data_IF_128406616328
#
_entry.id   IF_128406616328
#
_cell.length_a   1.000
_cell.length_b   1.000
_cell.length_c   1.000
_cell.angle_alpha   90.00
_cell.angle_beta   90.00
_cell.angle_gamma   90.00
#
_symmetry.space_group_name_H-M   'P 1'
#
loop_
_entity.id
_entity.type
_entity.pdbx_description
1 polymer ?
#
# COMPACT_ATOMS: atom_id res chain seq x y z
N UNK A 1 -12.64 18.07 8.72
CA UNK A 1 -11.12 17.84 7.80
C UNK A 1 -11.44 17.03 6.43
N UNK A 2 -10.69 17.28 5.54
CA UNK A 2 -10.59 16.02 3.94
C UNK A 2 -8.90 15.47 4.66
N UNK A 3 -8.81 14.45 4.82
CA UNK A 3 -7.29 13.85 4.69
C UNK A 3 -7.40 12.74 3.84
N UNK A 4 -5.97 13.14 2.83
CA UNK A 4 -5.93 11.95 1.60
C UNK A 4 -4.43 11.07 2.42
N UNK A 5 -4.38 9.62 2.58
CA UNK A 5 -3.78 8.93 2.60
C UNK A 5 -2.82 8.03 1.56
N UNK A 6 -1.68 8.07 1.20
CA UNK A 6 -1.18 6.86 0.01
C UNK A 6 -0.87 5.78 1.24
N UNK A 7 -1.68 4.99 0.64
CA UNK A 7 -1.06 3.33 1.31
C UNK A 7 -1.49 2.28 0.79
N UNK A 8 -0.41 0.96 1.12
CA UNK A 8 -0.88 -0.33 0.86
C UNK A 8 -0.10 -1.43 1.87
N UNK A 9 -0.99 -2.12 1.90
CA UNK A 9 -0.91 -3.32 2.64
C UNK A 9 -1.47 -3.34 3.73
N UNK A 10 -1.31 -4.14 5.08
CA UNK A 10 -1.78 -4.39 6.33
C UNK A 10 -1.39 -3.04 6.99
N UNK A 11 0.33 -3.05 6.97
CA UNK A 11 0.36 -1.56 7.75
C UNK A 11 -0.84 -0.71 7.55
N UNK A 12 -0.81 0.14 5.86
CA UNK A 12 -1.74 1.02 5.65
C UNK A 12 -2.77 0.81 5.98
N UNK A 13 -3.93 -0.12 5.77
CA UNK A 13 -5.26 -0.64 6.25
C UNK A 13 -5.35 -0.45 7.89
N UNK A 14 -4.34 -0.87 8.51
CA UNK A 14 -4.85 -0.80 9.93
C UNK A 14 -4.61 0.83 10.30
N UNK A 15 -3.38 1.67 9.81
CA UNK A 15 -3.47 3.22 9.72
C UNK A 15 -5.07 3.77 9.47
N UNK A 16 -5.39 3.82 8.14
CA UNK A 16 -7.06 3.94 8.01
C UNK A 16 -7.82 3.49 9.06
N UNK A 17 -8.10 2.40 9.63
CA UNK A 17 -8.53 2.30 10.58
C UNK A 17 -8.77 2.60 12.26
N UNK A 18 -7.12 3.18 12.24
CA UNK A 18 -7.17 4.26 13.32
C UNK A 18 -7.34 5.53 12.90
N UNK A 19 -7.10 5.99 11.91
CA UNK A 19 -7.50 7.34 11.63
C UNK A 19 -9.20 7.64 11.39
N UNK A 20 -9.98 6.47 10.96
CA UNK A 20 -11.06 6.56 11.11
C UNK A 20 -11.59 6.12 12.15
N UNK A 21 -11.16 5.88 13.55
CA UNK A 21 -11.67 6.03 14.97
C UNK A 21 -11.36 7.35 15.44
N UNK A 22 -10.33 7.87 15.21
CA UNK A 22 -10.23 9.17 15.47
C UNK A 22 -11.07 10.22 14.99
N UNK A 23 -11.57 10.39 13.36
CA UNK A 23 -12.43 11.20 13.07
C UNK A 23 -13.64 10.55 13.02
N UNK A 24 -14.67 11.87 12.45
CA UNK A 24 -15.60 12.02 13.01
C UNK A 24 -16.82 11.67 11.54
N UNK A 25 -17.92 11.94 11.39
CA UNK A 25 -19.10 11.62 10.07
C UNK A 25 -18.83 12.43 9.82
N UNK A 26 -18.56 13.91 9.67
CA UNK A 26 -18.52 15.21 9.29
C UNK A 26 -16.89 15.29 8.58
N UNK A 27 -16.18 14.78 8.72
CA UNK A 27 -15.06 14.32 8.10
C UNK A 27 -14.79 13.77 7.04
N UNK A 28 -13.91 13.60 5.83
CA UNK A 28 -13.73 12.81 4.44
C UNK A 28 -12.29 12.40 4.90
N UNK A 29 -12.11 11.20 4.61
CA UNK A 29 -11.04 10.63 4.62
C UNK A 29 -11.28 9.88 3.07
N UNK A 30 -10.32 10.08 2.42
CA UNK A 30 -9.85 9.33 1.03
C UNK A 30 -8.31 8.54 1.37
N UNK A 31 -8.48 7.48 0.90
CA UNK A 31 -7.07 6.59 0.68
C UNK A 31 -6.81 6.57 -0.55
N UNK A 32 -5.89 6.61 -1.17
CA UNK A 32 -4.82 6.33 -2.54
C UNK A 32 -3.90 5.25 -2.35
N UNK A 33 -5.06 4.27 -3.04
CA UNK A 33 -4.32 2.88 -2.50
C UNK A 33 -3.19 2.36 -3.85
N UNK A 34 -2.72 1.55 -2.97
CA UNK A 34 -1.28 0.90 -4.11
C UNK A 34 -2.10 -0.11 -5.56
N UNK A 35 -1.63 -0.54 -6.57
CA UNK A 35 -2.37 -1.30 -7.60
C UNK A 35 -0.78 -2.17 -8.14
N UNK A 36 0.25 -1.54 -7.80
CA UNK A 36 1.44 -2.81 -8.18
C UNK A 36 1.41 -4.20 -7.66
N UNK A 37 0.44 -4.31 -6.46
CA UNK A 37 0.56 -5.98 -6.46
C UNK A 37 -0.32 -6.87 -7.07
N UNK A 38 -1.17 -6.06 -7.83
CA UNK A 38 -2.79 -6.40 -8.83
C UNK A 38 -2.04 -8.04 -9.63
N UNK A 39 -2.73 -8.75 -9.70
CA UNK A 39 -2.56 -9.96 -10.48
C UNK A 39 -3.77 -10.71 -10.81
N UNK A 40 -3.22 -10.94 -12.38
CA UNK A 40 -4.41 -11.84 -13.00
C UNK A 40 -4.01 -13.53 -12.67
N UNK A 41 -4.58 -13.97 -11.87
CA UNK A 41 -4.88 -15.52 -11.46
C UNK A 41 -5.95 -16.61 -12.09
N UNK A 42 -5.44 -17.30 -12.06
CA UNK A 42 -7.11 -18.42 -12.63
C UNK A 42 -8.16 -17.70 -13.39
N UNK A 43 -8.17 -16.54 -13.92
CA UNK A 43 -8.59 -15.66 -15.23
C UNK A 43 -9.88 -14.93 -13.92
N UNK A 44 -8.95 -14.82 -12.70
CA UNK A 44 -9.65 -13.44 -11.84
C UNK A 44 -8.42 -12.52 -11.64
N UNK A 45 -8.83 -10.88 -11.21
CA UNK A 45 -8.18 -10.07 -11.02
C UNK A 45 -7.89 -9.93 -9.28
N UNK A 46 -6.99 -10.20 -8.86
CA UNK A 46 -6.90 -9.98 -7.47
C UNK A 46 -6.01 -8.47 -7.33
N UNK A 47 -6.40 -7.57 -6.32
CA UNK A 47 -6.13 -6.71 -5.93
C UNK A 47 -5.36 -6.40 -4.46
N UNK A 48 -4.99 -7.18 -4.00
CA UNK A 48 -4.16 -7.21 -2.66
C UNK A 48 -4.60 -6.15 -1.66
N UNK A 49 -4.20 -4.87 -2.19
CA UNK A 49 -4.10 -3.90 -1.01
C UNK A 49 -5.48 -3.46 -1.09
N UNK A 50 -6.30 -3.07 -2.16
CA UNK A 50 -7.59 -2.68 -2.45
C UNK A 50 -8.57 -3.10 -1.48
N UNK A 51 -8.05 -4.87 -1.69
CA UNK A 51 -8.98 -5.72 -0.89
C UNK A 51 -8.63 -5.69 0.73
N UNK A 52 -7.45 -5.78 1.39
CA UNK A 52 -7.25 -5.48 2.50
C UNK A 52 -7.61 -4.30 3.32
N UNK A 53 -7.56 -3.22 2.50
CA UNK A 53 -8.17 -1.67 2.94
C UNK A 53 -9.49 -2.03 3.10
N UNK A 54 -10.45 -2.29 1.89
CA UNK A 54 -12.07 -2.58 1.99
C UNK A 54 -11.80 -3.84 3.45
N UNK A 55 -11.39 -4.98 3.37
CA UNK A 55 -12.07 -5.86 4.00
C UNK A 55 -11.74 -5.67 6.04
N UNK A 56 -10.42 -4.70 5.93
CA UNK A 56 -10.31 -3.86 7.25
C UNK A 56 -11.17 -2.96 8.30
N UNK A 57 -11.54 -2.31 6.79
CA UNK A 57 -12.24 -0.98 7.27
C UNK A 57 -14.03 -1.09 7.04
N UNK A 58 -13.98 -2.74 6.80
CA UNK A 58 -15.63 -3.18 6.66
C UNK A 58 -15.90 -4.05 7.42
N UNK A 59 -14.79 -4.70 8.48
CA UNK A 59 -15.06 -5.67 9.61
C UNK A 59 -14.48 -7.07 9.07
N UNK A 60 -14.24 -7.05 7.88
CA UNK A 60 -13.97 -8.47 7.19
C UNK A 60 -12.78 -8.98 7.00
N UNK A 61 -11.91 -8.75 7.49
CA UNK A 61 -10.58 -8.94 7.44
C UNK A 61 -10.13 -10.46 8.59
N UNK A 62 -9.37 -11.15 8.29
CA UNK A 62 -8.93 -11.64 9.37
C UNK A 62 -7.88 -11.49 9.97
N UNK A 63 -8.21 -11.12 11.55
CA UNK A 63 -7.39 -10.47 11.89
C UNK A 63 -6.28 -10.79 12.47
N UNK A 64 -5.91 -12.35 12.86
CA UNK A 64 -5.42 -13.64 13.12
C UNK A 64 -3.71 -13.56 11.74
N UNK A 65 -4.50 -13.70 10.45
CA UNK A 65 -3.41 -13.61 9.32
C UNK A 65 -3.02 -12.11 8.70
N UNK A 66 -4.16 -11.06 9.33
CA UNK A 66 -3.79 -9.76 8.78
C UNK A 66 -3.99 -9.75 7.05
N UNK A 67 -4.58 -10.20 6.37
CA UNK A 67 -5.32 -10.51 5.16
C UNK A 67 -6.47 -11.65 4.81
N UNK A 68 -7.37 -11.39 3.64
CA UNK A 68 -8.09 -12.41 3.21
C UNK A 68 -8.90 -12.09 4.23
N UNK A 69 -9.98 -12.64 4.41
CA UNK A 69 -11.57 -12.64 4.66
C UNK A 69 -11.63 -13.90 5.91
N UNK A 70 -12.30 -13.13 7.18
CA UNK A 70 -12.27 -13.67 8.07
C UNK A 70 -13.17 -15.21 7.89
N UNK A 71 -13.34 -16.25 8.57
CA UNK A 71 -13.99 -17.62 8.48
C UNK A 71 -13.66 -17.87 7.39
N UNK A 72 -12.86 -17.82 6.69
CA UNK A 72 -12.76 -18.48 5.44
C UNK A 72 -12.08 -20.20 5.41
N UNK A 73 -12.62 -20.27 3.63
CA UNK A 73 -12.61 -21.86 3.80
C UNK A 73 -11.40 -21.91 2.53
N UNK A 74 -11.35 -23.15 1.88
CA UNK A 74 -10.31 -23.17 0.82
C UNK A 74 -10.29 -24.48 -0.15
N UNK A 75 -11.52 -24.66 -0.02
CA UNK A 75 -12.02 -25.93 -1.16
C UNK A 75 -11.77 -25.82 -2.44
N UNK A 76 -12.29 -24.09 -2.96
CA UNK A 76 -11.87 -24.33 -4.36
C UNK A 76 -10.11 -23.93 -4.92
N UNK A 77 -9.17 -23.70 -3.73
CA UNK A 77 -8.05 -23.99 -3.15
C UNK A 77 -7.29 -25.29 -4.14
N UNK A 78 -7.59 -26.51 -3.30
CA UNK A 78 -7.28 -27.85 -2.97
C UNK A 78 -7.54 -28.28 -4.34
N UNK A 79 -9.09 -28.14 -4.81
CA UNK A 79 -9.79 -28.43 -6.06
C UNK A 79 -9.13 -27.83 -7.22
N UNK A 80 -8.16 -26.99 -7.34
CA UNK A 80 -7.43 -26.24 -8.05
C UNK A 80 -6.15 -26.90 -8.24
N UNK A 81 -5.75 -27.38 -7.42
CA UNK A 81 -3.77 -28.47 -6.69
C UNK A 81 -4.86 -29.74 -7.52
N UNK A 82 -6.05 -30.25 -7.46
CA UNK A 82 -6.37 -31.14 -7.72
C UNK A 82 -6.70 -31.45 -9.29
N UNK A 83 -6.83 -30.09 -9.66
CA UNK A 83 -7.17 -30.38 -11.59
C UNK A 83 -5.18 -30.32 -11.98
N UNK A 84 -4.50 -29.62 -10.92
CA UNK A 84 -3.08 -29.64 -11.21
C UNK A 84 -2.96 -27.87 -12.04
N UNK A 85 -3.62 -26.69 -11.79
CA UNK A 85 -3.82 -26.11 -11.59
C UNK A 85 -2.53 -24.68 -11.35
N UNK A 86 -1.99 -24.55 -12.33
CA UNK A 86 -1.05 -22.85 -11.98
C UNK A 86 -1.85 -21.62 -12.07
N UNK A 87 -1.10 -20.69 -10.87
CA UNK A 87 -0.02 -21.42 -10.15
C UNK A 87 -0.73 -21.86 -9.10
N UNK A 88 -0.09 -22.57 -8.29
CA UNK A 88 -0.53 -23.24 -6.73
C UNK A 88 0.05 -22.79 -5.64
N UNK A 89 0.94 -22.13 -5.79
CA UNK A 89 1.67 -21.21 -4.77
C UNK A 89 0.82 -19.85 -3.87
N UNK A 90 -0.30 -19.58 -4.57
CA UNK A 90 -1.28 -18.30 -4.29
C UNK A 90 -2.46 -19.02 -3.57
N UNK A 91 -2.99 -18.61 -2.75
CA UNK A 91 -3.93 -19.29 -2.17
C UNK A 91 -5.33 -18.35 -2.16
N UNK A 92 -6.47 -18.69 -2.98
CA UNK A 92 -7.39 -18.12 -2.83
C UNK A 92 -8.30 -19.18 -1.80
N UNK A 93 -9.30 -17.69 -0.86
CA UNK A 93 -10.19 -18.08 -0.34
C UNK A 93 -11.69 -18.30 -0.95
N UNK A 94 -12.24 -18.68 -0.65
CA UNK A 94 -13.70 -19.55 -0.82
C UNK A 94 -14.77 -18.42 -1.13
N UNK A 95 -14.58 -17.38 0.07
CA UNK A 95 -15.15 -16.13 0.16
C UNK A 95 -14.81 -14.84 -0.50
N UNK A 96 -13.25 -15.29 -0.84
CA UNK A 96 -12.38 -13.97 -1.43
C UNK A 96 -12.95 -14.04 -2.96
N UNK A 97 -12.72 -15.32 -3.54
CA UNK A 97 -13.04 -15.42 -4.79
C UNK A 97 -14.37 -14.70 -5.22
N UNK A 98 -15.77 -14.56 -4.94
CA UNK A 98 -16.55 -13.87 -4.81
C UNK A 98 -16.09 -12.49 -4.86
N UNK A 99 -15.75 -11.96 -4.13
CA UNK A 99 -14.80 -10.55 -4.70
C UNK A 99 -14.27 -10.27 -6.11
N UNK A 100 -13.22 -11.33 -6.10
CA UNK A 100 -12.26 -11.54 -7.44
C UNK A 100 -13.28 -12.01 -8.90
N UNK A 101 -14.44 -12.45 -8.26
CA UNK A 101 -15.35 -12.78 -9.20
C UNK A 101 -16.38 -11.55 -9.93
N UNK A 102 -17.13 -10.81 -8.91
CA UNK A 102 -17.68 -9.84 -9.31
C UNK A 102 -16.54 -8.43 -9.98
N UNK A 103 -15.54 -8.49 -9.63
CA UNK A 103 -14.22 -7.46 -10.00
C UNK A 103 -13.40 -7.48 -11.28
N UNK A 104 -13.99 -9.15 -11.71
CA UNK A 104 -13.48 -9.51 -13.15
C UNK A 104 -14.15 -9.34 -13.93
N UNK A 105 -15.53 -9.76 -13.93
CA UNK A 105 -16.83 -9.46 -14.79
C UNK A 105 -17.38 -8.07 -14.59
N UNK A 106 -16.98 -7.12 -13.78
CA UNK A 106 -17.28 -6.02 -13.98
C UNK A 106 -15.91 -5.74 -14.88
N UNK A 107 -14.47 -5.83 -14.82
CA UNK A 107 -13.42 -5.49 -15.20
C UNK A 107 -13.94 -5.06 -17.25
N UNK A 108 -13.83 -6.76 -17.29
CA UNK A 108 -14.31 -7.45 -18.44
C UNK A 108 -15.22 -6.46 -19.51
N UNK A 109 -16.58 -6.23 -19.01
CA UNK A 109 -17.56 -5.28 -19.61
C UNK A 109 -17.13 -3.99 -19.72
N UNK A 110 -15.81 -3.33 -18.90
CA UNK A 110 -15.54 -2.65 -19.58
C UNK A 110 -15.77 -1.08 -18.54
N UNK A 111 -16.00 -1.44 -17.17
CA UNK A 111 -15.59 -0.78 -15.97
C UNK A 111 -14.01 -0.45 -16.15
N UNK A 112 -14.11 0.64 -15.14
CA UNK A 112 -12.53 0.86 -15.14
C UNK A 112 -12.49 0.16 -13.27
N UNK A 113 -11.33 0.17 -12.84
CA UNK A 113 -10.95 -0.52 -11.82
C UNK A 113 -11.63 0.62 -10.40
N UNK A 114 -11.34 2.02 -11.07
CA UNK A 114 -12.31 3.02 -9.88
C UNK A 114 -13.62 2.56 -9.47
N UNK A 115 -14.32 2.86 -10.40
CA UNK A 115 -15.79 2.46 -10.58
C UNK A 115 -16.20 0.75 -10.10
N UNK A 116 -15.29 -0.12 -10.27
CA UNK A 116 -15.48 -1.34 -9.83
C UNK A 116 -15.19 -1.33 -8.02
N UNK A 117 -14.33 -0.75 -7.54
CA UNK A 117 -13.60 -0.47 -6.55
C UNK A 117 -14.88 -0.03 -5.96
N UNK A 118 -15.22 1.33 -5.90
CA UNK A 118 -16.82 1.52 -5.66
C UNK A 118 -18.09 0.95 -5.25
N UNK A 119 -18.63 0.04 -6.53
CA UNK A 119 -19.21 -1.03 -6.36
C UNK A 119 -19.01 -2.00 -5.51
N UNK A 120 -17.51 -2.54 -4.80
CA UNK A 120 -17.43 -3.53 -3.83
C UNK A 120 -17.81 -2.74 -2.71
N UNK A 121 -17.36 -1.46 -2.44
CA UNK A 121 -17.20 -0.53 -1.35
C UNK A 121 -18.65 -0.21 -0.74
N UNK A 122 -19.67 0.16 -1.93
CA UNK A 122 -21.19 -0.33 -1.63
C UNK A 122 -21.65 -1.41 -0.52
N UNK A 123 -20.87 -2.42 -0.82
CA UNK A 123 -21.33 -3.29 0.08
C UNK A 123 -20.51 -3.65 1.22
N UNK A 124 -19.45 -3.30 1.06
CA UNK A 124 -18.14 -3.24 2.47
C UNK A 124 -18.45 -2.05 3.34
N UNK A 125 -19.02 -0.92 2.87
CA UNK A 125 -19.42 0.56 3.58
C UNK A 125 -17.95 0.90 4.44
N UNK A 126 -16.65 0.54 4.38
CA UNK A 126 -15.83 1.12 4.93
C UNK A 126 -15.37 1.90 5.49
N UNK A 127 -16.52 3.34 5.06
CA UNK A 127 -16.32 4.98 5.80
C UNK A 127 -15.18 5.33 5.59
N UNK A 128 -14.33 5.05 4.34
CA UNK A 128 -13.19 5.98 3.76
C UNK A 128 -13.30 5.61 2.01
N UNK A 129 -13.24 6.61 1.51
CA UNK A 129 -13.09 6.55 0.22
C UNK A 129 -11.71 6.00 -0.18
N UNK A 130 -12.27 4.46 -1.30
CA UNK A 130 -11.30 4.24 -1.81
C UNK A 130 -10.90 4.14 -3.11
N UNK A 131 -9.62 5.08 -3.66
CA UNK A 131 -9.13 5.44 -4.77
C UNK A 131 -8.44 4.04 -4.85
N UNK A 132 -8.01 3.01 -6.14
CA UNK A 132 -6.93 3.15 -6.89
C UNK A 132 -6.09 4.06 -7.57
N UNK A 133 -4.81 4.00 -6.88
CA UNK A 133 -4.23 5.08 -7.62
C UNK A 133 -4.39 5.24 -9.13
N UNK A 134 -4.20 3.96 -10.24
CA UNK A 134 -4.47 4.39 -12.00
C UNK A 134 -5.65 3.29 -11.83
N UNK A 135 -6.28 3.43 -12.89
CA UNK A 135 -7.14 2.48 -13.37
C UNK A 135 -6.17 1.57 -14.04
N UNK A 136 -5.37 2.40 -15.36
CA UNK A 136 -4.81 1.80 -16.10
C UNK A 136 -3.72 0.58 -15.18
N UNK A 137 -2.74 -0.31 -16.14
CA UNK A 137 -1.97 -1.26 -15.91
C UNK A 137 -0.77 -1.00 -14.98
N UNK A 138 -0.45 -0.77 -13.90
CA UNK A 138 0.73 -0.60 -13.05
C UNK A 138 1.18 -1.66 -11.90
N UNK A 139 2.05 -2.81 -12.92
CA UNK A 139 2.89 -3.81 -12.04
C UNK A 139 3.76 -3.80 -11.56
N UNK A 140 3.89 -4.04 -9.93
CA UNK A 140 5.28 -4.46 -9.94
C UNK A 140 6.06 -5.38 -10.12
N UNK A 141 7.12 -6.00 -11.10
CA UNK A 141 7.76 -6.47 -11.23
C UNK A 141 9.32 -6.96 -10.21
N UNK A 142 9.66 -7.99 -10.26
CA UNK A 142 10.94 -7.98 -9.31
C UNK A 142 11.79 -8.16 -10.17
N UNK A 143 13.26 -8.08 -10.49
CA UNK A 143 14.18 -8.92 -11.88
C UNK A 143 15.11 -9.68 -10.66
N UNK A 144 15.23 -10.63 -10.66
CA UNK A 144 15.72 -11.90 -10.04
C UNK A 144 16.49 -12.72 -10.63
N UNK A 145 17.90 -13.25 -10.24
CA UNK A 145 18.54 -14.51 -10.73
C UNK A 145 17.61 -15.68 -10.51
N UNK A 146 17.71 -16.00 -12.23
CA UNK A 146 16.32 -17.16 -12.21
C UNK A 146 16.69 -18.34 -11.32
N UNK A 147 15.70 -18.77 -10.71
CA UNK A 147 16.30 -20.21 -9.88
C UNK A 147 15.74 -21.49 -10.39
N UNK A 148 15.52 -21.31 -11.72
CA UNK A 148 15.23 -22.56 -12.69
C UNK A 148 16.59 -22.79 -13.05
N UNK A 149 17.50 -21.75 -13.58
CA UNK A 149 18.52 -22.11 -14.32
C UNK A 149 20.03 -22.19 -13.61
N UNK A 150 20.91 -23.32 -14.03
CA UNK A 150 21.71 -24.30 -13.66
C UNK A 150 23.25 -23.46 -13.56
N UNK A 151 22.91 -22.11 -14.26
CA UNK A 151 24.43 -21.60 -14.35
C UNK A 151 24.48 -20.33 -13.39
N UNK A 152 23.68 -19.94 -12.95
CA UNK A 152 23.31 -18.78 -11.91
C UNK A 152 23.35 -16.88 -12.28
N UNK A 153 23.41 -17.38 -13.44
CA UNK A 153 24.18 -15.85 -14.33
C UNK A 153 22.52 -15.03 -15.06
N UNK A 154 21.56 -15.61 -15.33
CA UNK A 154 20.29 -15.30 -16.16
C UNK A 154 19.65 -14.36 -14.95
N UNK A 155 19.19 -13.58 -15.55
CA UNK A 155 18.10 -12.52 -15.35
C UNK A 155 16.92 -13.06 -15.52
N UNK A 156 15.61 -12.94 -14.54
CA UNK A 156 14.10 -12.66 -15.34
C UNK A 156 13.43 -11.63 -14.56
N UNK A 157 12.51 -11.29 -15.06
CA UNK A 157 11.58 -10.48 -14.00
C UNK A 157 10.55 -11.37 -14.10
N UNK A 158 9.84 -11.27 -12.68
CA UNK A 158 8.75 -12.11 -11.94
C UNK A 158 7.53 -11.08 -11.40
N UNK A 159 6.56 -11.37 -11.38
CA UNK A 159 5.59 -10.41 -10.61
C UNK A 159 6.06 -10.32 -9.56
N UNK A 160 5.54 -9.48 -8.77
CA UNK A 160 5.79 -8.87 -6.61
C UNK A 160 5.05 -10.26 -6.00
N UNK A 161 4.27 -10.67 -6.45
CA UNK A 161 2.98 -11.38 -6.38
C UNK A 161 4.19 -13.18 -5.34
N UNK A 162 4.54 -13.37 -6.76
CA UNK A 162 5.58 -14.71 -7.12
C UNK A 162 6.80 -14.40 -6.16
N UNK A 163 7.39 -13.53 -6.41
CA UNK A 163 8.70 -13.16 -5.35
C UNK A 163 8.34 -12.67 -3.63
N UNK A 164 7.36 -12.68 -3.33
CA UNK A 164 6.76 -12.41 -2.07
C UNK A 164 6.37 -13.21 -1.75
N UNK A 165 5.34 -14.33 -2.20
CA UNK A 165 4.76 -15.28 -1.84
C UNK A 165 5.48 -16.82 -1.37
N UNK A 166 5.67 -16.81 -3.54
CA UNK A 166 6.66 -17.99 -3.60
C UNK A 166 7.81 -18.49 -3.11
N UNK A 167 8.75 -17.37 -3.45
CA UNK A 167 9.97 -17.12 -2.76
C UNK A 167 10.44 -17.04 -1.01
N UNK A 168 9.51 -15.80 -1.03
CA UNK A 168 9.64 -15.36 0.16
C UNK A 168 10.79 -14.25 0.43
N UNK A 169 10.89 -13.58 -0.41
CA UNK A 169 11.75 -12.37 -1.15
C UNK A 169 13.56 -13.20 -0.72
N UNK A 170 13.29 -14.85 -0.92
CA UNK A 170 14.71 -15.66 -0.39
C UNK A 170 15.78 -15.89 -1.46
N UNK A 171 15.43 -15.45 -3.00
CA UNK A 171 16.49 -15.28 -4.36
C UNK A 171 17.07 -14.31 -4.50
N UNK A 172 18.17 -14.14 -4.97
CA UNK A 172 19.30 -12.54 -5.14
C UNK A 172 18.01 -11.89 -6.45
N UNK A 173 18.35 -11.07 -5.75
CA UNK A 173 17.18 -9.89 -6.21
C UNK A 173 17.66 -8.77 -6.89
N UNK A 174 17.85 -7.93 -8.11
CA UNK A 174 18.58 -7.16 -8.77
C UNK A 174 17.68 -5.71 -8.86
N UNK A 175 16.99 -5.48 -8.85
CA UNK A 175 15.98 -3.98 -8.79
C UNK A 175 14.20 -4.48 -9.37
N UNK A 176 13.53 -3.37 -8.70
CA UNK A 176 12.04 -3.34 -9.10
C UNK A 176 12.04 -2.93 -10.45
N UNK A 177 10.74 -2.95 -10.70
CA UNK A 177 10.83 -2.16 -11.78
C UNK A 177 8.48 -1.89 -12.00
N UNK A 178 8.18 -0.87 -11.76
CA UNK A 178 6.94 -0.82 -12.21
C UNK A 178 6.42 -0.60 -13.62
N UNK A 179 5.89 -1.61 -14.33
CA UNK A 179 5.60 -2.14 -15.33
C UNK A 179 4.15 -1.48 -15.82
N UNK A 180 4.15 -0.84 -16.85
CA UNK A 180 3.34 0.40 -17.35
C UNK A 180 3.28 1.62 -16.59
N UNK A 181 3.85 1.42 -15.44
CA UNK A 181 3.30 3.14 -14.84
C UNK A 181 3.70 4.21 -15.40
N UNK A 182 4.54 4.13 -16.40
CA UNK A 182 4.83 5.73 -17.49
C UNK A 182 3.71 6.05 -17.98
N UNK A 183 3.21 4.81 -18.43
CA UNK A 183 1.65 5.10 -19.36
C UNK A 183 0.76 5.79 -18.51
N UNK A 184 0.76 5.02 -17.37
CA UNK A 184 -0.49 5.44 -16.28
C UNK A 184 -0.75 6.88 -16.12
N UNK A 185 -2.39 6.91 -15.62
CA UNK A 185 -2.79 8.66 -15.75
C UNK A 185 -3.50 8.01 -14.05
N UNK A 186 -3.10 9.17 -13.48
CA UNK A 186 -4.06 8.67 -12.07
C UNK A 186 -5.63 8.30 -12.06
N UNK A 187 -6.38 7.65 -11.43
CA UNK A 187 -7.70 7.39 -11.36
C UNK A 187 -8.57 8.52 -11.28
N UNK A 188 -9.34 8.91 -11.45
CA UNK A 188 -10.60 9.78 -11.26
C UNK A 188 -10.25 10.17 -9.89
N UNK A 189 -10.73 11.32 -9.76
CA UNK A 189 -10.53 11.96 -8.32
C UNK A 189 -8.81 11.42 -7.56
N UNK A 190 -8.46 11.26 -7.95
CA UNK A 190 -7.07 11.14 -7.23
C UNK A 190 -6.22 12.56 -6.91
N UNK A 191 -6.17 13.20 -8.66
CA UNK A 191 -5.24 14.50 -8.02
C UNK A 191 -5.98 15.38 -7.24
N UNK A 192 -7.83 15.25 -7.27
CA UNK A 192 -8.65 15.79 -6.97
C UNK A 192 -8.52 16.02 -5.20
N UNK A 193 -8.57 14.18 -4.68
CA UNK A 193 -8.11 14.56 -3.16
C UNK A 193 -6.67 15.03 -2.86
N UNK A 194 -5.68 15.09 -3.37
CA UNK A 194 -4.66 15.59 -3.16
C UNK A 194 -4.66 16.92 -3.53
N UNK A 195 -5.16 17.90 -4.31
CA UNK A 195 -5.52 19.10 -4.28
C UNK A 195 -5.91 19.59 -3.39
N UNK A 196 -7.28 19.30 -2.72
CA UNK A 196 -8.28 19.58 -1.45
C UNK A 196 -7.80 19.03 -0.61
N UNK A 197 -7.18 18.70 -0.33
CA UNK A 197 -6.71 17.88 1.21
C UNK A 197 -6.72 18.91 2.20
N UNK A 198 -6.81 18.79 3.60
CA UNK A 198 -6.51 19.86 4.54
C UNK A 198 -5.00 19.29 4.97
N UNK A 199 -4.79 17.40 5.23
CA UNK A 199 -3.61 17.20 5.32
C UNK A 199 -3.65 16.01 4.35
N UNK A 200 -2.15 15.79 3.86
CA UNK A 200 -1.68 14.53 3.32
C UNK A 200 -0.51 13.48 3.45
N UNK A 201 -0.85 12.23 3.86
CA UNK A 201 -0.75 11.05 4.75
C UNK A 201 0.32 10.06 4.04
N UNK A 202 1.56 10.17 4.13
CA UNK A 202 2.12 8.76 3.80
C UNK A 202 2.06 7.38 4.65
N UNK A 203 1.22 6.73 4.43
CA UNK A 203 0.95 5.85 5.71
C UNK A 203 1.99 4.97 6.06
N UNK A 204 2.28 4.08 7.41
CA UNK A 204 3.61 3.29 7.29
C UNK A 204 3.65 2.02 6.30
N UNK A 205 3.78 2.42 5.08
CA UNK A 205 3.35 1.11 4.12
C UNK A 205 4.93 0.81 3.56
N UNK A 206 4.89 -0.03 3.02
CA UNK A 206 6.44 -0.19 2.19
C UNK A 206 7.16 1.00 1.28
N UNK A 207 7.79 1.49 1.46
CA UNK A 207 8.30 2.70 0.92
C UNK A 207 8.92 2.13 -0.57
N UNK A 208 8.72 1.40 -0.85
CA UNK A 208 9.35 0.32 -2.10
C UNK A 208 8.02 -0.08 -3.24
N UNK A 209 7.77 -0.39 -2.45
CA UNK A 209 6.58 -1.52 -3.66
C UNK A 209 5.11 -0.88 -3.17
N UNK A 210 5.13 -0.66 -2.16
CA UNK A 210 4.02 0.20 -2.07
C UNK A 210 3.72 1.67 -2.01
N UNK A 211 4.30 2.60 -1.52
CA UNK A 211 4.26 3.97 -1.41
C UNK A 211 4.97 4.16 -2.81
N UNK A 212 6.32 3.83 -2.86
CA UNK A 212 7.10 3.93 -4.41
C UNK A 212 6.63 3.66 -5.51
N UNK A 213 5.48 2.74 -5.26
CA UNK A 213 4.63 2.12 -6.84
C UNK A 213 3.80 3.49 -6.80
N UNK A 214 2.80 3.79 -5.93
CA UNK A 214 1.98 5.08 -6.26
C UNK A 214 2.56 5.87 -6.48
N UNK A 215 4.06 6.51 -6.29
CA UNK A 215 4.86 7.56 -6.68
C UNK A 215 5.15 7.34 -7.92
N UNK A 216 5.40 6.10 -8.36
CA UNK A 216 5.64 5.92 -9.91
C UNK A 216 4.73 6.49 -11.02
N UNK A 217 3.58 6.53 -10.34
CA UNK A 217 2.51 6.83 -11.58
C UNK A 217 2.49 8.47 -11.70
N UNK A 218 2.83 9.16 -13.23
CA UNK A 218 3.22 10.55 -13.39
C UNK A 218 1.75 11.55 -13.12
N UNK A 219 2.04 12.35 -12.52
CA UNK A 219 1.30 13.17 -11.66
C UNK A 219 0.92 13.36 -10.27
N UNK A 220 1.58 12.23 -9.57
CA UNK A 220 1.66 11.84 -8.27
C UNK A 220 2.64 12.75 -7.63
N UNK A 221 3.70 13.07 -7.46
CA UNK A 221 4.62 13.50 -6.97
C UNK A 221 4.58 14.95 -7.17
N UNK A 222 4.09 15.14 -8.47
CA UNK A 222 4.06 16.98 -8.75
C UNK A 222 2.55 17.21 -7.51
N UNK A 223 1.78 16.66 -7.62
CA UNK A 223 0.45 16.82 -6.66
C UNK A 223 0.82 16.74 -5.59
N UNK A 224 1.96 16.23 -5.03
CA UNK A 224 2.57 15.82 -3.58
C UNK A 224 3.05 17.50 -3.40
N UNK A 225 3.78 17.74 -4.25
CA UNK A 225 4.81 18.93 -4.09
C UNK A 225 4.17 20.28 -4.16
N UNK A 226 2.95 20.32 -4.74
CA UNK A 226 2.39 21.58 -4.64
C UNK A 226 0.78 21.21 -4.46
N UNK A 227 0.69 20.89 -3.23
CA UNK A 227 -0.78 21.09 -2.76
C UNK A 227 -0.46 21.93 -2.06
N UNK A 228 -1.49 22.48 -1.53
CA UNK A 228 -0.92 23.46 0.24
C UNK A 228 -1.49 22.93 1.31
N UNK A 229 -2.04 21.47 1.16
CA UNK A 229 -1.79 20.54 2.40
C UNK A 229 -0.29 20.35 2.78
N UNK A 230 -0.13 20.09 3.95
CA UNK A 230 1.43 19.78 4.56
C UNK A 230 1.24 18.24 4.27
N UNK A 231 2.50 17.51 3.73
CA UNK A 231 2.52 16.07 3.40
C UNK A 231 3.38 15.82 4.95
N UNK A 232 2.84 14.64 5.20
CA UNK A 232 3.27 14.01 6.64
C UNK A 232 3.37 12.33 6.16
N UNK A 233 4.82 12.19 6.83
CA UNK A 233 4.69 10.19 6.73
C UNK A 233 5.37 10.16 8.19
N UNK A 234 4.77 8.26 7.91
CA UNK A 234 5.20 7.59 9.00
C UNK A 234 6.18 6.74 8.31
N UNK A 235 6.85 6.97 9.71
CA UNK A 235 8.36 5.34 9.44
C UNK A 235 7.39 4.03 9.48
N UNK A 236 7.60 3.35 8.55
CA UNK A 236 7.46 1.68 8.65
C UNK A 236 8.40 1.03 9.36
N UNK A 237 9.79 1.63 9.59
CA UNK A 237 10.84 1.07 10.48
C UNK A 237 10.98 1.79 11.54
N UNK A 238 11.17 0.62 12.65
CA UNK A 238 10.89 0.72 14.28
C UNK A 238 12.05 0.14 14.40
N UNK A 239 13.16 0.73 15.51
CA UNK A 239 14.52 -0.17 16.29
C UNK A 239 15.01 -0.41 14.97
N UNK A 240 14.95 -0.22 13.59
CA UNK A 240 15.97 -0.78 12.91
C UNK A 240 15.31 -2.27 12.25
N UNK A 241 13.95 -2.37 12.25
CA UNK A 241 13.57 -3.25 11.50
C UNK A 241 12.12 -3.11 11.09
N UNK A 242 11.43 -3.67 10.02
CA UNK A 242 10.44 -3.17 9.44
C UNK A 242 9.09 -3.59 10.05
N UNK A 243 8.12 -2.79 11.09
CA UNK A 243 6.96 -2.81 11.54
C UNK A 243 6.12 -4.32 11.46
N UNK A 244 6.41 -4.56 9.55
CA UNK A 244 5.90 -6.01 9.49
C UNK A 244 5.88 -5.86 7.76
N UNK A 245 5.85 -7.14 6.81
CA UNK A 245 6.57 -7.63 5.77
C UNK A 245 7.95 -7.36 5.80
N UNK A 246 8.40 -7.55 4.40
CA UNK A 246 10.01 -7.71 3.81
C UNK A 246 10.36 -5.72 3.72
N UNK A 247 9.80 -4.69 4.29
CA UNK A 247 10.66 -3.70 3.53
C UNK A 247 11.96 -3.53 3.47
N UNK A 248 13.25 -4.40 4.32
CA UNK A 248 14.01 -4.15 4.88
C UNK A 248 15.14 -5.07 3.76
N UNK A 249 14.46 -6.29 2.78
CA UNK A 249 14.48 -6.61 1.68
C UNK A 249 14.65 -5.59 0.32
N UNK A 250 13.19 -4.91 0.54
CA UNK A 250 13.31 -3.98 -0.91
C UNK A 250 14.36 -2.80 -0.55
N UNK A 251 14.54 -2.26 0.81
CA UNK A 251 14.83 -1.11 0.77
C UNK A 251 16.67 -1.19 0.28
N UNK A 252 16.87 -2.24 0.70
CA UNK A 252 18.52 -3.44 0.29
C UNK A 252 18.84 -3.17 -0.71
N UNK A 253 17.84 -3.86 -2.20
CA UNK A 253 17.62 -3.78 -3.56
C UNK A 253 18.41 -2.17 -4.01
N UNK A 254 17.63 -1.32 -3.19
CA UNK A 254 17.56 0.16 -3.85
C UNK A 254 18.64 0.67 -2.85
N UNK A 255 19.24 0.23 -2.13
CA UNK A 255 20.35 0.83 -1.72
C UNK A 255 19.55 1.99 -0.65
N UNK A 256 19.28 1.59 0.44
CA UNK A 256 18.57 2.74 1.39
C UNK A 256 18.69 1.61 2.70
N UNK A 257 19.41 1.91 3.73
CA UNK A 257 19.44 1.49 4.86
C UNK A 257 18.16 1.05 5.59
N UNK A 258 17.79 0.32 6.16
CA UNK A 258 16.91 -0.04 7.17
C UNK A 258 16.94 0.97 8.52
N UNK A 259 16.41 2.15 8.09
CA UNK A 259 16.22 3.14 9.52
C UNK A 259 14.90 3.73 9.11
N UNK A 260 15.02 4.52 10.12
CA UNK A 260 13.65 5.79 10.15
C UNK A 260 14.41 6.95 8.99
N UNK A 261 15.53 7.30 9.69
CA UNK A 261 16.19 8.35 9.14
C UNK A 261 16.64 8.10 7.27
N UNK A 262 17.22 6.76 6.88
CA UNK A 262 17.18 6.62 5.48
C UNK A 262 16.00 6.74 4.70
N UNK A 263 14.71 6.00 5.46
CA UNK A 263 13.66 5.79 4.73
C UNK A 263 12.84 7.30 4.33
N UNK A 264 12.66 7.96 5.23
CA UNK A 264 12.92 9.78 5.45
C UNK A 264 13.41 10.54 4.19
N UNK A 265 14.74 10.45 4.51
CA UNK A 265 15.60 10.66 3.64
C UNK A 265 15.22 10.43 1.66
N UNK A 266 15.22 8.92 1.47
CA UNK A 266 14.36 8.73 0.33
C UNK A 266 12.70 9.14 -0.05
N UNK A 267 12.27 9.57 0.64
CA UNK A 267 10.95 10.27 0.31
C UNK A 267 11.28 11.92 0.02
N UNK A 268 12.93 12.19 1.04
CA UNK A 268 13.39 13.74 0.85
C UNK A 268 12.32 14.68 1.27
N UNK A 269 12.71 15.85 1.59
CA UNK A 269 12.03 17.55 1.62
C UNK A 269 11.33 17.58 0.65
N UNK A 270 10.16 18.23 0.90
CA UNK A 270 9.47 19.21 0.06
C UNK A 270 9.63 20.81 -0.34
N UNK A 271 10.91 21.12 0.41
CA UNK A 271 11.43 22.46 0.21
C UNK A 271 12.39 21.62 -0.68
N UNK A 272 13.17 21.13 -1.28
CA UNK A 272 14.08 20.39 -1.94
C UNK A 272 13.80 20.07 -3.42
N UNK A 273 14.12 18.75 -3.56
CA UNK A 273 13.64 17.72 -4.47
C UNK A 273 12.06 16.88 -4.44
N UNK A 274 12.14 16.59 -2.64
CA UNK A 274 11.31 15.13 -2.05
C UNK A 274 9.48 15.82 -2.11
N UNK A 275 9.42 15.13 -1.32
CA UNK A 275 7.74 15.24 -0.85
C UNK A 275 7.54 15.48 0.23
N UNK A 276 8.16 15.38 1.20
CA UNK A 276 8.00 15.35 2.86
C UNK A 276 7.52 16.92 3.68
N UNK A 277 6.88 17.59 4.49
CA UNK A 277 7.19 18.77 5.17
C UNK A 277 7.29 18.13 6.55
N UNK A 278 6.42 16.98 7.18
CA UNK A 278 7.05 16.18 8.06
C UNK A 278 6.96 15.00 8.14
N UNK A 279 7.58 14.26 9.46
CA UNK A 279 7.70 12.91 9.23
C UNK A 279 7.90 12.11 10.58
N UNK A 280 7.33 10.93 11.01
CA UNK A 280 7.08 11.01 12.31
C UNK A 280 8.14 9.77 12.48
N UNK A 281 8.69 8.99 13.46
CA UNK A 281 9.45 8.25 13.41
C UNK A 281 8.93 7.61 15.48
N UNK A 282 9.24 6.33 14.95
CA UNK A 282 9.35 5.81 16.66
C UNK A 282 9.70 6.59 17.76
N UNK A 283 9.72 6.48 18.91
CA UNK A 283 9.62 7.27 20.25
C UNK A 283 11.39 6.77 20.69
N UNK A 284 11.63 5.16 20.06
CA UNK A 284 12.94 5.02 20.22
C UNK A 284 14.24 5.48 19.07
N UNK A 285 13.67 5.69 17.95
CA UNK A 285 14.56 6.13 16.91
C UNK A 285 14.76 7.72 16.95
N UNK A 286 15.86 7.98 15.88
CA UNK A 286 16.07 8.75 16.01
C UNK A 286 16.54 9.20 14.50
N UNK A 287 15.94 10.47 13.91
CA UNK A 287 16.55 10.92 12.09
C UNK A 287 16.75 12.60 12.54
N UNK A 288 17.30 12.80 11.42
CA UNK A 288 17.71 14.47 10.97
C UNK A 288 17.69 14.38 9.62
N UNK A 289 16.78 14.83 8.97
CA UNK A 289 16.29 15.06 7.49
C UNK A 289 16.01 16.34 7.17
N UNK A 290 17.16 17.09 6.87
CA UNK A 290 17.46 18.62 6.14
C UNK A 290 15.71 19.20 5.78
N UNK A 291 15.60 20.32 6.25
CA UNK A 291 14.45 20.35 5.69
C UNK A 291 12.98 20.04 5.75
N UNK A 292 13.07 18.69 6.82
CA UNK A 292 11.88 18.01 7.14
C UNK A 292 11.50 17.93 9.09
N UNK A 293 10.39 18.55 9.56
CA UNK A 293 10.09 18.23 10.74
C UNK A 293 10.05 16.90 10.84
N UNK A 294 10.85 16.39 11.87
CA UNK A 294 11.07 15.60 12.66
C UNK A 294 9.75 15.36 14.16
N UNK A 295 9.37 14.13 14.19
CA UNK A 295 8.64 14.15 15.14
C UNK A 295 8.82 12.41 16.23
N UNK A 296 8.96 12.34 16.94
CA UNK A 296 9.04 11.54 17.68
C UNK A 296 7.78 11.00 18.75
N UNK A 297 7.04 9.66 18.17
CA UNK A 297 5.73 9.18 18.94
C UNK A 297 5.62 8.00 18.64
N UNK A 298 5.20 7.16 19.82
CA UNK A 298 4.96 5.81 19.29
C UNK A 298 4.21 4.97 18.27
N UNK A 299 4.62 4.35 17.46
CA UNK A 299 4.58 3.86 15.75
C UNK A 299 3.93 2.90 16.28
N UNK A 300 3.44 1.64 17.23
CA UNK A 300 3.29 0.47 17.11
C UNK A 300 1.72 0.51 16.68
N UNK A 301 1.22 -0.34 15.74
CA UNK A 301 -0.46 -0.06 16.02
C UNK A 301 -1.33 -1.57 16.25
N UNK A 302 -1.02 -1.72 17.79
CA UNK A 302 -1.24 -2.71 18.17
C UNK A 302 -2.76 -3.11 18.19
N UNK A 303 -3.40 -1.96 18.33
CA UNK A 303 -5.23 -1.71 18.47
C UNK A 303 -5.19 -0.60 17.57
N UNK A 304 -6.48 -0.42 17.24
CA UNK A 304 -7.59 0.93 16.54
C UNK A 304 -7.35 1.96 17.18
N UNK A 305 -7.28 2.01 18.57
CA UNK A 305 -7.46 3.07 19.65
C UNK A 305 -6.20 3.73 19.88
N UNK A 306 -4.99 2.94 19.58
CA UNK A 306 -3.91 3.35 19.93
C UNK A 306 -3.34 4.04 18.45
N UNK A 307 -3.82 3.11 17.64
CA UNK A 307 -3.70 3.89 16.06
C UNK A 307 -3.88 5.08 16.05
N UNK A 308 -5.46 5.39 16.32
CA UNK A 308 -6.07 6.91 16.50
C UNK A 308 -4.93 7.69 16.57
N UNK A 309 -4.17 7.33 18.18
CA UNK A 309 -2.93 8.14 18.77
C UNK A 309 -1.94 8.79 17.92
N UNK A 310 -1.98 7.63 17.13
CA UNK A 310 -0.76 8.26 16.13
C UNK A 310 -1.33 8.97 14.94
N UNK A 311 -2.46 8.38 14.59
CA UNK A 311 -3.00 9.27 13.14
C UNK A 311 -3.23 10.78 13.67
N UNK A 312 -3.83 11.27 15.10
CA UNK A 312 -3.68 12.18 15.88
C UNK A 312 -2.71 13.19 15.83
N UNK A 313 -1.69 12.60 16.07
CA UNK A 313 -0.10 13.01 15.98
C UNK A 313 0.62 13.29 14.59
N UNK A 314 0.11 12.63 13.63
CA UNK A 314 0.22 12.66 12.17
C UNK A 314 -0.79 14.20 11.77
N UNK A 315 -2.00 14.40 12.13
CA UNK A 315 -2.89 15.13 11.71
C UNK A 315 -2.50 16.40 12.73
N UNK A 316 -1.96 16.94 13.89
CA UNK A 316 -1.08 17.73 14.75
C UNK A 316 0.52 18.41 13.91
N UNK A 317 1.16 17.10 13.06
CA UNK A 317 2.36 17.71 12.90
C UNK A 317 2.17 18.30 11.38
N UNK A 318 0.75 18.09 10.51
CA UNK A 318 0.50 18.64 9.30
C UNK A 318 0.11 20.00 9.58
N UNK A 319 -0.42 20.36 10.96
CA UNK A 319 -0.67 21.54 11.42
C UNK A 319 -1.91 21.60 12.07
N UNK A 320 -3.19 20.72 12.09
CA UNK A 320 -4.56 20.43 12.08
C UNK A 320 -4.73 20.56 13.67
N UNK A 321 -5.72 21.51 14.26
CA UNK A 321 -6.14 21.12 15.80
C UNK A 321 -7.55 20.30 15.86
N UNK A 322 -7.29 18.90 16.40
CA UNK A 322 -7.93 17.99 16.75
C UNK A 322 -9.07 18.43 18.08
#
# INVERSE_FOLDING_TARGET
VKVTVLVGGVGGARFLQGLKTLLGDDDEITAIVNVGDDVWMHGLRICPDLDTCMYTLGDGIDTERGWGRIAETWHARDELAAYGADPDWFGLGDRDIATHLIRSRMLRTGYPLSAVTEALCNRWKPGVRLLPVTDDRSETHVVVTDPDEKDGDTQRAIHFQEWWVRYRAQIPTHSFANIGAEQASPAPGVLDALAGADAVILAPSNPVVSVGAILAVPGIRSALRTTSAKVVGLSPVVDGKPLRGMADECLTVIGVETSAEAVGRHYGARSDTGILDAWLIHSTDQATIPGVDVHSVPLLMTDPETTALMAAAALRAAGLEL
#
